data_IF_307713210594
#
_entry.id   IF_307713210594
#
_cell.length_a   1.000
_cell.length_b   1.000
_cell.length_c   1.000
_cell.angle_alpha   90.00
_cell.angle_beta   90.00
_cell.angle_gamma   90.00
#
_symmetry.space_group_name_H-M   'P 1'
#
loop_
_entity.id
_entity.type
_entity.pdbx_description
1 polymer ?
#
# COMPACT_ATOMS: atom_id res chain seq x y z
N UNK A 1 -16.91 21.53 2.05
CA UNK A 1 -16.67 20.08 1.01
C UNK A 1 -17.49 20.02 -0.32
N UNK A 2 -17.05 19.73 -1.54
CA UNK A 2 -17.86 19.49 -2.83
C UNK A 2 -18.69 18.38 -2.82
N UNK A 3 -19.63 18.61 -3.36
CA UNK A 3 -21.32 17.86 -2.86
C UNK A 3 -20.91 16.26 -3.56
N UNK A 4 -19.71 16.14 -4.72
CA UNK A 4 -19.52 14.47 -5.26
C UNK A 4 -19.30 14.23 -4.07
N UNK A 5 -18.27 14.37 -3.30
CA UNK A 5 -17.26 13.30 -2.26
C UNK A 5 -18.17 12.49 -1.08
N UNK A 6 -19.47 13.19 -1.34
CA UNK A 6 -20.48 12.71 0.00
C UNK A 6 -21.62 11.80 -0.82
N UNK A 7 -21.80 11.90 -1.98
CA UNK A 7 -22.43 11.21 -2.95
C UNK A 7 -21.58 10.27 -3.25
N UNK A 8 -20.40 10.35 -3.60
CA UNK A 8 -19.62 8.90 -4.53
C UNK A 8 -20.21 7.84 -3.12
N UNK A 9 -19.64 7.87 -1.78
CA UNK A 9 -19.37 7.16 -0.67
C UNK A 9 -21.23 6.28 -0.06
N UNK A 10 -22.40 7.26 -0.40
CA UNK A 10 -23.68 6.96 -0.32
C UNK A 10 -24.36 6.19 -1.38
N UNK A 11 -23.62 7.09 -2.63
CA UNK A 11 -24.13 5.86 -3.98
C UNK A 11 -22.91 4.84 -3.83
N UNK A 12 -22.47 4.69 -3.74
CA UNK A 12 -21.21 3.63 -3.60
C UNK A 12 -21.91 2.43 -2.48
N UNK A 13 -22.61 2.75 -1.09
CA UNK A 13 -23.08 1.89 -0.10
C UNK A 13 -24.11 1.46 -0.70
N UNK A 14 -25.32 2.45 -1.21
CA UNK A 14 -26.66 2.27 -1.99
C UNK A 14 -26.08 0.88 -3.19
N UNK A 15 -25.46 0.80 -3.65
CA UNK A 15 -24.83 0.15 -4.45
C UNK A 15 -24.62 -1.38 -3.92
N UNK A 16 -23.88 -1.41 -2.99
CA UNK A 16 -23.32 -2.32 -2.37
C UNK A 16 -24.61 -3.49 -1.46
N UNK A 17 -25.48 -2.60 -1.42
CA UNK A 17 -26.21 -2.93 -0.80
C UNK A 17 -27.76 -3.95 -1.89
N UNK A 18 -27.57 -3.03 -2.92
CA UNK A 18 -28.07 -3.73 -3.96
C UNK A 18 -27.73 -5.06 -4.43
N UNK A 19 -26.42 -5.02 -4.21
CA UNK A 19 -25.59 -6.28 -4.58
C UNK A 19 -25.94 -7.44 -4.01
N UNK A 20 -26.48 -7.55 -2.64
CA UNK A 20 -26.79 -8.23 -1.98
C UNK A 20 -28.52 -8.88 -1.93
N UNK A 21 -29.20 -7.78 -2.91
CA UNK A 21 -30.34 -8.21 -2.99
C UNK A 21 -30.98 -8.64 -4.51
N UNK A 22 -29.92 -8.79 -5.34
CA UNK A 22 -29.88 -8.64 -6.78
C UNK A 22 -28.64 -9.36 -7.10
N UNK A 23 -28.75 -10.40 -8.37
CA UNK A 23 -27.85 -11.44 -8.25
C UNK A 23 -26.54 -10.46 -9.86
N UNK A 24 -25.29 -10.56 -9.77
CA UNK A 24 -24.37 -10.36 -9.89
C UNK A 24 -24.45 -10.23 -11.29
N UNK A 25 -25.29 -9.00 -12.38
CA UNK A 25 -25.32 -9.15 -13.65
C UNK A 25 -23.68 -8.43 -14.36
N UNK A 26 -23.50 -8.59 -15.46
CA UNK A 26 -22.41 -7.94 -16.42
C UNK A 26 -22.49 -6.37 -15.76
N UNK A 27 -23.70 -5.54 -15.99
CA UNK A 27 -23.79 -4.36 -15.62
C UNK A 27 -24.06 -3.82 -14.91
N UNK A 28 -24.37 -4.60 -13.93
CA UNK A 28 -24.43 -4.13 -11.67
C UNK A 28 -22.70 -4.56 -11.75
N UNK A 29 -22.01 -5.49 -12.17
CA UNK A 29 -20.27 -5.67 -11.86
C UNK A 29 -19.64 -4.23 -12.41
N UNK A 30 -19.92 -3.77 -13.47
CA UNK A 30 -19.61 -2.49 -14.29
C UNK A 30 -19.73 -1.87 -13.72
N UNK A 31 -20.74 -1.38 -12.80
CA UNK A 31 -21.05 -0.60 -12.36
C UNK A 31 -20.55 -0.21 -10.53
N UNK A 32 -20.28 -1.19 -10.37
CA UNK A 32 -19.70 -1.86 -8.80
C UNK A 32 -18.24 -1.40 -9.08
N UNK A 33 -17.54 -1.71 -10.22
CA UNK A 33 -16.33 -1.48 -10.57
C UNK A 33 -16.01 0.06 -10.47
N UNK A 34 -17.09 0.35 -11.50
CA UNK A 34 -17.00 2.18 -11.16
C UNK A 34 -17.18 2.70 -10.03
N UNK A 35 -18.14 2.00 -9.14
CA UNK A 35 -18.54 3.01 -7.79
C UNK A 35 -17.19 2.45 -6.81
N UNK A 36 -16.55 1.57 -7.09
CA UNK A 36 -15.44 1.07 -6.06
C UNK A 36 -14.48 2.44 -6.52
N UNK A 37 -14.04 2.42 -7.68
CA UNK A 37 -13.06 3.30 -7.72
C UNK A 37 -13.09 5.08 -7.73
N UNK A 38 -14.50 5.12 -7.62
CA UNK A 38 -15.48 6.78 -6.90
C UNK A 38 -15.06 6.68 -5.11
N UNK A 39 -15.68 5.46 -4.76
CA UNK A 39 -15.07 5.24 -3.32
C UNK A 39 -14.10 5.06 -2.64
N UNK A 40 -12.52 4.88 -3.51
CA UNK A 40 -11.92 4.93 -3.43
C UNK A 40 -11.10 6.21 -3.51
N UNK A 41 -11.12 7.13 -4.18
CA UNK A 41 -11.08 8.74 -4.96
C UNK A 41 -11.63 9.36 -3.84
N UNK A 42 -12.80 9.37 -2.81
CA UNK A 42 -13.28 10.15 -1.65
C UNK A 42 -13.09 9.31 -0.59
N UNK A 43 -12.71 8.13 -0.37
CA UNK A 43 -11.94 7.89 1.09
C UNK A 43 -10.32 8.69 0.91
N UNK A 44 -9.87 8.88 -0.20
CA UNK A 44 -8.82 9.23 0.01
C UNK A 44 -8.63 10.76 -0.07
N UNK A 45 -9.56 11.64 -0.49
CA UNK A 45 -9.76 13.30 -0.11
C UNK A 45 -10.43 13.26 1.11
N UNK A 46 -11.09 12.34 1.91
CA UNK A 46 -11.48 12.73 3.12
C UNK A 46 -10.40 12.17 4.00
N UNK A 47 -9.35 11.16 3.93
CA UNK A 47 -8.28 10.95 3.98
C UNK A 47 -7.12 12.12 4.23
N UNK A 48 -6.86 12.80 3.27
CA UNK A 48 -6.43 14.09 3.19
C UNK A 48 -7.25 15.44 3.58
N UNK A 49 -7.82 15.28 4.10
CA UNK A 49 -9.17 16.81 5.19
C UNK A 49 -8.60 16.19 6.75
N UNK A 50 -9.26 14.79 7.15
CA UNK A 50 -8.44 14.28 8.29
C UNK A 50 -6.50 14.83 8.41
N UNK A 51 -5.61 14.56 7.52
CA UNK A 51 -4.26 14.49 7.64
C UNK A 51 -4.44 16.26 7.92
N UNK A 52 -5.01 16.72 7.27
CA UNK A 52 -4.88 18.21 6.86
C UNK A 52 -4.83 18.57 8.25
N UNK A 53 -6.01 18.53 9.14
CA UNK A 53 -6.43 19.00 10.55
C UNK A 53 -5.25 18.39 11.64
N UNK A 54 -4.68 16.94 11.12
CA UNK A 54 -3.85 16.45 12.06
C UNK A 54 -2.30 16.85 12.32
N UNK A 55 -2.22 17.24 11.03
CA UNK A 55 -0.70 18.40 10.71
C UNK A 55 0.26 16.63 10.05
N UNK A 56 1.39 17.55 9.57
CA UNK A 56 2.79 16.38 9.22
C UNK A 56 3.33 16.29 11.03
N UNK A 57 4.16 14.97 11.10
CA UNK A 57 4.32 13.96 10.30
C UNK A 57 2.59 13.14 10.51
N UNK A 58 1.80 13.12 11.45
CA UNK A 58 0.57 11.84 11.09
C UNK A 58 -0.35 12.19 10.64
N UNK A 59 -0.13 13.22 9.75
CA UNK A 59 -0.90 13.51 8.08
C UNK A 59 -0.95 12.31 7.44
N UNK A 60 0.35 11.90 7.52
CA UNK A 60 0.78 11.08 6.37
C UNK A 60 0.70 9.39 6.95
N UNK A 61 0.31 9.56 8.06
CA UNK A 61 0.20 8.08 8.52
C UNK A 61 -1.54 7.98 8.36
N UNK A 62 -2.18 9.08 8.42
CA UNK A 62 -3.85 8.87 8.30
C UNK A 62 -3.76 7.90 6.78
N UNK A 63 -3.32 8.47 6.11
CA UNK A 63 -3.34 8.15 4.79
C UNK A 63 -2.88 6.75 4.85
N UNK A 64 -1.69 6.58 5.10
CA UNK A 64 -1.10 4.95 5.19
C UNK A 64 -2.13 3.67 6.39
N UNK A 65 -2.59 4.00 6.87
CA UNK A 65 -3.26 3.08 7.85
C UNK A 65 -4.55 3.01 7.20
N UNK A 66 -5.58 4.31 6.47
CA UNK A 66 -6.57 4.33 5.96
C UNK A 66 -6.36 2.97 4.97
N UNK A 67 -5.62 3.08 3.68
CA UNK A 67 -5.42 2.44 3.32
C UNK A 67 -4.57 0.80 3.12
N UNK A 68 -3.96 1.00 4.72
CA UNK A 68 -3.46 -0.34 5.00
C UNK A 68 -4.38 -1.54 5.37
N UNK A 69 -6.01 -0.46 6.24
CA UNK A 69 -7.08 -1.23 6.20
C UNK A 69 -8.14 -1.91 5.43
N UNK A 70 -8.08 -0.96 4.17
CA UNK A 70 -8.19 -1.51 3.33
C UNK A 70 -8.02 -2.93 2.53
N UNK A 71 -6.14 -3.16 2.31
CA UNK A 71 -5.45 -3.98 2.05
C UNK A 71 -5.91 -5.09 3.04
N UNK A 72 -6.24 -5.05 4.18
CA UNK A 72 -6.04 -5.88 5.38
C UNK A 72 -7.60 -6.67 5.12
N UNK A 73 -8.31 -5.76 5.13
CA UNK A 73 -9.47 -6.27 4.91
C UNK A 73 -9.96 -6.70 3.68
N UNK A 74 -9.16 -6.71 2.50
CA UNK A 74 -9.56 -7.42 1.26
C UNK A 74 -8.72 -8.99 1.25
N UNK A 75 -7.21 -8.55 1.97
CA UNK A 75 -6.70 -10.15 2.19
C UNK A 75 -7.44 -11.12 2.75
N UNK A 76 -7.78 -10.62 3.70
CA UNK A 76 -8.87 -11.42 5.21
C UNK A 76 -10.01 -11.90 4.31
N UNK A 77 -10.86 -10.92 3.98
CA UNK A 77 -11.84 -11.31 2.82
C UNK A 77 -11.62 -12.33 2.02
N UNK A 78 -10.53 -12.68 1.30
CA UNK A 78 -10.25 -13.57 0.13
C UNK A 78 -9.71 -14.55 0.68
N UNK A 79 -8.87 -14.66 2.09
CA UNK A 79 -8.30 -15.81 2.71
C UNK A 79 -9.64 -16.63 3.18
N UNK A 80 -10.93 -15.74 3.73
CA UNK A 80 -12.02 -16.64 3.88
C UNK A 80 -13.06 -17.47 3.11
N UNK A 81 -12.77 -16.80 2.31
CA UNK A 81 -13.39 -17.32 0.96
C UNK A 81 -12.82 -18.04 0.54
N UNK A 82 -11.60 -18.73 0.55
CA UNK A 82 -10.75 -19.38 -0.09
C UNK A 82 -10.55 -20.83 0.36
N UNK A 83 -10.39 -21.67 -0.11
CA UNK A 83 -9.84 -23.04 0.47
C UNK A 83 -8.13 -22.87 0.45
N UNK A 84 -7.00 -24.12 0.19
CA UNK A 84 -5.64 -24.04 0.45
C UNK A 84 -5.30 -23.59 -1.03
N UNK A 85 -5.95 -22.98 -2.20
CA UNK A 85 -5.79 -22.65 -3.25
C UNK A 85 -5.36 -20.94 -3.08
N UNK A 86 -5.90 -20.41 -2.28
CA UNK A 86 -5.72 -19.05 -1.71
C UNK A 86 -4.05 -18.73 -0.58
N UNK A 87 -3.72 -19.69 -0.14
CA UNK A 87 -2.74 -20.07 0.89
C UNK A 87 -1.53 -19.21 0.62
N UNK A 88 -0.95 -18.53 -0.16
CA UNK A 88 -0.07 -17.94 -1.17
C UNK A 88 -0.66 -16.43 -1.35
N UNK A 89 -1.90 -16.21 -1.46
CA UNK A 89 -2.33 -15.09 -1.63
C UNK A 89 -1.93 -13.77 -0.50
N UNK A 90 -2.26 -14.06 0.57
CA UNK A 90 -1.41 -12.76 1.54
C UNK A 90 -0.09 -12.72 1.84
N UNK A 91 0.73 -13.56 0.86
CA UNK A 91 2.32 -13.35 0.65
C UNK A 91 1.90 -12.51 -0.66
N UNK A 92 1.68 -12.94 -1.38
CA UNK A 92 1.58 -12.55 -2.75
C UNK A 92 0.96 -10.90 -3.07
N UNK A 93 -0.20 -10.62 -2.25
CA UNK A 93 -0.32 -9.22 -2.29
C UNK A 93 0.68 -8.85 -1.38
N UNK A 94 1.17 -8.88 -0.65
CA UNK A 94 2.30 -8.06 0.33
C UNK A 94 2.97 -7.65 -0.50
N UNK A 95 3.76 -8.89 -1.47
CA UNK A 95 5.16 -8.74 -2.14
C UNK A 95 4.73 -8.28 -2.99
N UNK A 96 3.47 -8.03 -3.88
CA UNK A 96 3.34 -6.72 -5.07
C UNK A 96 2.92 -5.51 -4.51
N UNK A 97 2.54 -5.08 -3.49
CA UNK A 97 2.48 -4.13 -2.72
C UNK A 97 4.11 -3.44 -2.56
N UNK A 98 4.62 -4.06 -1.85
CA UNK A 98 6.04 -3.96 -1.61
C UNK A 98 6.84 -3.37 -3.42
N UNK A 99 6.73 -4.30 -4.22
CA UNK A 99 7.18 -4.34 -5.54
C UNK A 99 6.78 -2.32 -6.48
N UNK A 100 5.07 -3.07 -6.01
CA UNK A 100 4.65 -1.14 -6.68
C UNK A 100 5.28 -0.09 -6.34
N UNK A 101 5.31 -0.15 -4.44
CA UNK A 101 5.69 1.10 -3.99
C UNK A 101 7.29 1.57 -4.21
N UNK A 102 8.42 0.30 -4.17
CA UNK A 102 9.51 0.58 -3.99
C UNK A 102 10.13 0.61 -5.49
N UNK A 103 9.13 -0.12 -6.64
CA UNK A 103 10.15 0.27 -7.74
C UNK A 103 9.03 1.25 -9.09
N UNK A 104 7.76 1.14 -8.47
CA UNK A 104 6.42 2.08 -9.29
C UNK A 104 6.30 3.31 -8.74
N UNK A 105 6.06 3.62 -7.67
CA UNK A 105 5.83 4.51 -6.79
C UNK A 105 6.55 5.40 -6.96
N UNK A 106 8.37 4.68 -6.34
CA UNK A 106 8.85 5.30 -6.16
C UNK A 106 9.60 5.99 -7.36
N UNK A 107 9.96 4.83 -8.43
CA UNK A 107 10.12 5.48 -9.71
C UNK A 107 9.60 6.18 -10.30
N UNK A 108 8.03 6.36 -10.63
CA UNK A 108 7.48 7.73 -11.26
C UNK A 108 7.87 8.89 -10.10
N UNK A 109 8.08 9.24 -9.03
CA UNK A 109 8.13 10.05 -8.59
C UNK A 109 9.62 10.55 -8.74
N UNK A 110 10.56 9.58 -8.71
CA UNK A 110 11.60 10.07 -8.86
C UNK A 110 12.05 10.75 -10.62
N UNK A 111 11.05 9.99 -11.41
CA UNK A 111 11.51 10.51 -13.05
C UNK A 111 10.61 11.57 -12.79
N UNK A 112 9.40 11.61 -13.06
CA UNK A 112 8.63 13.32 -13.02
C UNK A 112 8.99 14.34 -12.06
N UNK A 113 9.93 13.78 -10.72
CA UNK A 113 10.58 15.16 -10.38
C UNK A 113 11.72 15.66 -11.15
N UNK A 114 12.64 14.42 -11.55
CA UNK A 114 13.83 14.58 -12.14
C UNK A 114 13.31 15.15 -13.75
N UNK A 115 12.36 15.18 -14.30
CA UNK A 115 12.00 15.92 -15.63
C UNK A 115 11.42 16.92 -15.20
N UNK A 116 10.94 17.56 -14.03
CA UNK A 116 10.30 18.71 -13.65
C UNK A 116 11.92 19.52 -13.29
N UNK A 117 12.66 19.03 -12.05
CA UNK A 117 13.55 19.89 -11.66
C UNK A 117 14.70 19.33 -11.16
N UNK A 118 15.37 18.81 -12.61
CA UNK A 118 16.51 17.87 -12.99
C UNK A 118 17.38 17.17 -11.84
N UNK A 119 17.14 17.77 -10.40
CA UNK A 119 17.98 17.23 -9.21
C UNK A 119 17.30 17.31 -7.95
N UNK A 120 16.70 16.72 -7.38
CA UNK A 120 16.05 16.83 -5.94
C UNK A 120 16.44 16.33 -4.57
N UNK A 121 15.98 17.24 -3.71
CA UNK A 121 17.32 16.83 -2.06
C UNK A 121 16.13 16.03 -1.23
N UNK A 122 16.69 15.35 -0.56
CA UNK A 122 15.65 15.23 0.65
C UNK A 122 16.87 15.06 1.77
N UNK A 123 15.96 14.70 3.14
CA UNK A 123 16.63 13.96 3.95
C UNK A 123 16.88 12.32 4.24
N UNK A 124 18.28 12.15 4.41
CA UNK A 124 18.67 10.47 4.03
C UNK A 124 18.62 9.87 4.95
N UNK A 125 18.26 10.78 6.51
CA UNK A 125 17.87 9.84 7.87
C UNK A 125 16.84 9.02 8.17
N UNK A 126 15.58 9.98 7.18
CA UNK A 126 14.07 9.10 7.86
C UNK A 126 14.11 8.10 6.24
N UNK A 127 14.35 8.49 5.12
CA UNK A 127 14.27 7.68 4.10
C UNK A 127 15.22 6.24 4.22
N UNK A 128 16.02 6.33 4.63
CA UNK A 128 16.86 4.95 5.04
C UNK A 128 16.49 4.38 6.73
N UNK A 129 16.14 5.14 7.36
CA UNK A 129 15.66 4.26 8.59
C UNK A 129 14.10 3.72 7.66
N UNK A 130 13.50 4.30 7.04
CA UNK A 130 12.36 3.97 6.08
C UNK A 130 12.47 2.25 5.43
N UNK A 131 13.69 2.25 5.04
CA UNK A 131 14.07 1.33 3.76
C UNK A 131 14.72 0.23 4.67
N UNK A 132 15.69 0.71 5.60
CA UNK A 132 15.78 -0.39 6.51
C UNK A 132 15.40 -1.35 7.18
N UNK A 133 13.90 -0.51 8.22
CA UNK A 133 12.74 -1.05 8.43
C UNK A 133 12.52 -2.49 7.25
N UNK A 134 11.65 -2.28 6.12
CA UNK A 134 11.18 -2.32 5.19
C UNK A 134 12.07 -3.69 4.71
N UNK A 135 13.36 -3.79 4.73
CA UNK A 135 14.14 -4.38 4.27
C UNK A 135 13.93 -5.35 4.84
N UNK A 136 13.99 -5.04 6.79
CA UNK A 136 13.32 -6.31 7.83
C UNK A 136 12.33 -6.78 8.10
N UNK A 137 11.31 -6.19 7.65
CA UNK A 137 9.96 -6.89 7.66
C UNK A 137 9.49 -7.73 6.34
N UNK A 138 9.70 -7.03 5.01
CA UNK A 138 10.07 -8.18 4.49
C UNK A 138 10.98 -9.74 4.28
N UNK A 139 12.31 -9.26 5.06
CA UNK A 139 13.25 -10.61 4.77
C UNK A 139 12.39 -11.43 6.24
N UNK A 140 12.77 -11.20 7.66
CA UNK A 140 11.78 -11.71 8.32
C UNK A 140 10.52 -12.34 7.98
N UNK A 141 9.60 -11.78 6.90
CA UNK A 141 8.42 -12.30 6.87
C UNK A 141 8.18 -13.08 5.56
N UNK A 142 8.73 -12.56 4.56
CA UNK A 142 8.62 -13.66 3.26
C UNK A 142 9.90 -13.87 2.58
N UNK A 143 10.97 -13.51 3.40
CA UNK A 143 12.20 -13.98 2.81
C UNK A 143 12.57 -15.49 3.28
N UNK A 144 12.48 -15.12 4.91
CA UNK A 144 13.37 -16.47 5.69
C UNK A 144 12.25 -17.52 5.84
N UNK A 145 10.84 -17.79 5.81
CA UNK A 145 10.30 -18.76 5.84
C UNK A 145 10.87 -19.94 4.77
N UNK A 146 11.00 -19.55 3.42
CA UNK A 146 12.08 -20.55 2.47
C UNK A 146 13.20 -20.95 3.09
N UNK A 147 13.52 -20.46 3.74
CA UNK A 147 15.09 -20.86 4.84
C UNK A 147 15.27 -21.86 5.39
N UNK A 148 13.83 -21.99 6.20
CA UNK A 148 13.92 -22.28 7.79
C UNK A 148 13.98 -23.96 7.53
N UNK A 149 14.43 -25.12 8.87
CA UNK A 149 14.23 -26.32 8.68
C UNK A 149 12.99 -26.69 8.87
N UNK A 150 12.04 -25.72 9.16
CA UNK A 150 10.77 -26.38 9.57
C UNK A 150 9.46 -27.03 8.72
N UNK A 151 9.62 -26.18 7.69
CA UNK A 151 9.19 -26.55 5.98
C UNK A 151 9.71 -26.64 5.00
N UNK A 152 9.40 -27.59 3.97
CA UNK A 152 10.00 -27.44 2.44
C UNK A 152 9.82 -26.08 1.48
N UNK A 153 8.16 -25.70 2.22
CA UNK A 153 7.24 -25.44 1.08
C UNK A 153 7.12 -23.86 1.35
N UNK A 154 8.33 -23.33 2.71
CA UNK A 154 8.17 -21.78 3.07
C UNK A 154 6.75 -21.99 4.12
N UNK A 155 7.11 -22.59 4.87
CA UNK A 155 5.69 -22.06 5.53
C UNK A 155 6.26 -21.64 7.36
N UNK A 156 5.90 -21.35 8.19
CA UNK A 156 6.03 -21.64 9.77
C UNK A 156 5.73 -21.99 10.68
N UNK A 157 6.36 -22.49 11.45
CA UNK A 157 5.35 -22.91 12.92
C UNK A 157 4.85 -22.12 13.48
N UNK A 158 4.01 -22.36 14.39
CA UNK A 158 2.99 -21.41 15.04
C UNK A 158 3.75 -20.63 16.07
N UNK A 159 5.06 -20.84 17.01
CA UNK A 159 5.92 -19.86 17.59
C UNK A 159 6.53 -19.31 16.40
N UNK A 160 6.92 -19.59 15.62
CA UNK A 160 7.62 -18.28 13.94
C UNK A 160 6.57 -17.42 13.72
N UNK A 161 5.45 -17.98 13.29
CA UNK A 161 4.12 -17.15 13.29
C UNK A 161 4.04 -15.84 14.08
N UNK A 162 3.68 -16.14 14.73
CA UNK A 162 3.58 -15.71 16.73
C UNK A 162 4.72 -14.51 16.38
N UNK A 163 6.09 -14.95 16.50
CA UNK A 163 7.31 -13.97 16.07
C UNK A 163 7.31 -12.95 15.31
N UNK A 164 7.03 -13.43 14.05
CA UNK A 164 6.62 -12.48 13.05
C UNK A 164 5.74 -11.61 12.85
N UNK A 165 4.58 -11.74 13.40
CA UNK A 165 3.79 -11.21 13.44
C UNK A 165 4.15 -9.97 14.47
N UNK A 166 4.67 -10.31 15.99
CA UNK A 166 4.91 -9.27 17.03
C UNK A 166 6.04 -8.19 16.65
N UNK A 167 7.07 -9.27 15.97
CA UNK A 167 8.10 -8.17 15.44
C UNK A 167 7.73 -7.31 14.49
N UNK A 168 7.14 -7.85 13.66
CA UNK A 168 6.33 -6.80 12.33
C UNK A 168 5.67 -5.35 13.03
N UNK A 169 4.67 -5.63 14.34
CA UNK A 169 3.93 -5.09 14.36
C UNK A 169 4.87 -3.76 15.50
N UNK A 170 5.68 -4.60 16.08
CA UNK A 170 6.82 -3.83 17.04
C UNK A 170 7.37 -2.79 15.79
N UNK A 171 8.46 -2.99 14.79
CA UNK A 171 9.09 -2.60 14.16
C UNK A 171 8.40 -1.63 13.48
N UNK A 172 7.20 -1.91 12.75
CA UNK A 172 5.87 -0.51 12.51
C UNK A 172 5.69 0.41 13.16
N UNK A 173 5.30 -0.29 14.62
CA UNK A 173 4.85 0.89 15.95
C UNK A 173 6.27 1.72 16.50
N UNK A 174 7.39 1.28 16.47
CA UNK A 174 8.44 1.72 16.45
C UNK A 174 8.95 2.93 15.42
N UNK A 175 8.72 2.51 14.25
CA UNK A 175 8.89 3.61 13.02
C UNK A 175 8.09 4.57 13.25
N UNK A 176 6.90 4.53 13.59
CA UNK A 176 5.77 5.64 13.46
C UNK A 176 6.69 6.46 14.75
N UNK A 177 6.89 5.61 16.08
CA UNK A 177 7.19 6.59 17.13
C UNK A 177 8.74 7.39 16.99
N UNK A 178 9.32 6.83 16.00
CA UNK A 178 10.71 7.64 15.59
C UNK A 178 10.23 8.67 14.68
N UNK A 179 9.36 8.27 13.54
CA UNK A 179 8.83 9.70 12.54
C UNK A 179 7.84 10.38 13.33
N UNK A 180 6.95 9.99 14.17
CA UNK A 180 5.87 11.40 14.67
C UNK A 180 6.71 11.90 16.14
N UNK A 181 7.50 11.45 17.06
CA UNK A 181 7.62 11.84 18.35
C UNK A 181 9.05 11.53 18.47
N UNK A 182 9.76 11.05 18.27
CA UNK A 182 11.31 10.77 18.69
C UNK A 182 12.41 11.93 17.49
N UNK A 183 12.28 11.59 16.38
CA UNK A 183 12.91 11.76 15.19
C UNK A 183 12.20 12.56 13.94
N UNK A 184 11.13 13.21 14.33
CA UNK A 184 10.19 14.28 13.90
C UNK A 184 10.57 15.31 12.50
N UNK A 185 11.71 15.65 13.16
CA UNK A 185 12.67 16.50 11.69
C UNK A 185 13.79 15.52 10.88
N UNK A 186 13.62 14.17 10.97
CA UNK A 186 14.15 13.80 10.14
C UNK A 186 13.60 13.38 8.56
N UNK A 187 12.04 13.79 9.07
CA UNK A 187 10.48 13.24 8.01
C UNK A 187 10.20 14.73 7.46
N UNK A 188 10.33 15.53 8.09
CA UNK A 188 10.05 17.21 7.64
C UNK A 188 10.70 17.46 6.52
N UNK A 189 10.13 18.02 5.38
CA UNK A 189 10.92 18.98 4.19
C UNK A 189 12.18 19.68 4.50
N UNK A 190 13.34 19.70 3.95
CA UNK A 190 14.21 21.33 4.88
C UNK A 190 13.24 22.17 4.15
N UNK A 191 13.59 23.19 5.36
CA UNK A 191 12.99 24.23 5.14
C UNK A 191 13.33 25.02 4.29
N UNK A 192 12.22 25.11 3.22
CA UNK A 192 12.98 26.08 2.07
C UNK A 192 11.97 27.09 2.14
N UNK A 193 12.81 28.77 2.27
CA UNK A 193 12.35 29.71 2.73
C UNK A 193 11.33 30.86 1.49
N UNK A 194 11.18 29.50 0.27
CA UNK A 194 10.36 30.15 -0.65
C UNK A 194 9.46 29.03 -0.47
N UNK A 195 8.83 28.48 0.49
CA UNK A 195 7.37 27.68 1.19
C UNK A 195 6.38 28.59 2.03
N UNK A 196 5.88 29.82 1.28
CA UNK A 196 4.89 30.38 1.62
C UNK A 196 3.63 30.10 1.79
N UNK A 197 3.49 28.81 0.70
CA UNK A 197 2.15 28.03 0.58
C UNK A 197 1.52 27.12 1.29
N UNK A 198 1.53 27.17 2.65
CA UNK A 198 0.87 26.51 4.10
C UNK A 198 0.49 27.52 4.75
N UNK A 199 -0.64 28.84 4.10
CA UNK A 199 -1.62 28.90 4.56
C UNK A 199 -3.11 28.88 4.41
N UNK A 200 -3.65 27.72 4.27
CA UNK A 200 -5.05 27.14 3.12
C UNK A 200 -4.87 26.95 5.13
N UNK A 201 -5.68 27.87 5.60
CA UNK A 201 -6.01 26.98 7.53
C UNK A 201 -6.45 26.10 7.62
N UNK A 202 -6.46 25.23 8.38
CA UNK A 202 -7.04 23.89 9.06
C UNK A 202 -8.51 23.70 8.45
N UNK A 203 -9.07 22.64 7.82
CA UNK A 203 -10.31 22.62 8.02
C UNK A 203 -10.94 22.33 9.77
N UNK A 204 -12.09 23.21 10.09
CA UNK A 204 -12.85 23.13 11.24
C UNK A 204 -12.81 21.66 11.73
N UNK A 205 -13.35 21.43 13.00
CA UNK A 205 -13.43 20.67 13.95
C UNK A 205 -14.33 19.42 13.30
N UNK A 206 -15.60 20.20 13.03
CA UNK A 206 -16.83 19.19 12.44
C UNK A 206 -16.39 18.79 11.00
N UNK A 207 -15.75 19.76 10.12
CA UNK A 207 -15.09 19.44 8.31
C UNK A 207 -14.36 17.95 8.85
N UNK A 208 -13.28 17.98 9.90
CA UNK A 208 -12.33 16.87 9.82
C UNK A 208 -13.24 15.47 10.27
N UNK A 209 -14.34 15.82 11.60
CA UNK A 209 -15.15 14.53 11.93
C UNK A 209 -16.07 14.41 10.95
N UNK A 210 -16.56 14.92 10.27
CA UNK A 210 -17.49 14.97 8.68
C UNK A 210 -16.39 14.22 7.67
N UNK A 211 -15.26 14.17 7.77
CA UNK A 211 -14.47 13.60 6.41
C UNK A 211 -14.22 12.32 7.08
N UNK A 212 -13.88 12.01 8.67
CA UNK A 212 -13.59 10.91 9.16
C UNK A 212 -14.47 10.01 9.30
N UNK A 213 -16.03 10.35 9.79
CA UNK A 213 -17.13 9.70 9.11
C UNK A 213 -17.36 8.86 7.87
N UNK A 214 -17.07 9.74 6.57
CA UNK A 214 -17.22 9.62 5.08
C UNK A 214 -15.99 8.68 4.74
N UNK A 215 -15.08 9.04 5.83
CA UNK A 215 -13.79 7.87 5.01
C UNK A 215 -13.75 6.56 5.81
N UNK A 216 -14.62 6.28 6.86
CA UNK A 216 -14.95 5.22 7.29
C UNK A 216 -16.29 4.68 6.83
N UNK A 217 -17.18 5.39 6.00
CA UNK A 217 -18.38 4.96 5.22
C UNK A 217 -17.44 4.33 3.69
N UNK A 218 -16.72 5.04 3.30
CA UNK A 218 -16.09 4.79 2.04
C UNK A 218 -15.02 3.27 1.91
N UNK A 219 -14.60 2.83 3.26
CA UNK A 219 -13.67 1.92 3.57
C UNK A 219 -14.74 0.49 3.71
N UNK A 220 -16.16 0.80 4.39
CA UNK A 220 -17.01 0.07 4.20
C UNK A 220 -17.32 -0.59 2.47
N UNK A 221 -17.58 0.76 1.96
CA UNK A 221 -18.04 0.45 0.64
C UNK A 221 -17.12 -0.28 -0.17
N UNK A 222 -15.95 0.19 -0.38
CA UNK A 222 -14.46 0.00 -1.52
C UNK A 222 -13.88 -1.30 -0.73
N UNK A 223 -14.42 -2.36 0.67
CA UNK A 223 -14.06 -3.48 0.73
C UNK A 223 -15.29 -4.43 0.68
N UNK A 224 -16.48 -4.28 0.47
CA UNK A 224 -17.14 -4.68 0.10
C UNK A 224 -17.57 -5.06 -1.29
N UNK A 225 -17.79 -3.49 -2.06
CA UNK A 225 -17.80 -4.13 -3.65
C UNK A 225 -16.62 -4.86 -3.95
N UNK A 226 -15.11 -4.66 -3.82
CA UNK A 226 -13.70 -5.38 -3.89
C UNK A 226 -14.57 -6.76 -3.55
N UNK A 227 -15.23 -7.23 -2.91
CA UNK A 227 -15.63 -8.42 -2.30
C UNK A 227 -16.54 -9.54 -3.42
N UNK A 228 -17.31 -8.44 -3.78
CA UNK A 228 -18.31 -8.66 -4.83
C UNK A 228 -18.14 -9.05 -5.98
N UNK A 229 -16.81 -8.26 -6.74
CA UNK A 229 -16.60 -8.13 -7.97
C UNK A 229 -14.79 -8.87 -7.75
N UNK A 230 -14.55 -9.68 -6.67
CA UNK A 230 -13.58 -10.56 -6.72
C UNK A 230 -13.91 -11.94 -7.22
N UNK A 231 -14.52 -12.65 -7.45
CA UNK A 231 -15.17 -13.39 -8.73
C UNK A 231 -14.79 -13.20 -9.91
N UNK A 232 -15.63 -11.92 -10.06
CA UNK A 232 -15.48 -11.44 -11.94
C UNK A 232 -13.55 -11.26 -12.26
N UNK A 233 -12.86 -10.82 -11.35
CA UNK A 233 -11.62 -10.43 -11.15
C UNK A 233 -10.72 -11.67 -11.64
N UNK A 234 -11.82 -12.85 -10.79
CA UNK A 234 -10.63 -14.25 -10.75
C UNK A 234 -11.08 -14.75 -12.00
N UNK A 235 -12.24 -14.92 -12.72
CA UNK A 235 -12.96 -15.11 -14.10
C UNK A 235 -11.96 -14.34 -15.06
N UNK A 236 -12.03 -13.19 -14.98
CA UNK A 236 -11.07 -12.23 -16.27
C UNK A 236 -9.86 -12.99 -16.25
N UNK A 237 -8.97 -12.93 -14.92
CA UNK A 237 -7.76 -13.49 -15.01
C UNK A 237 -7.59 -14.80 -15.76
N UNK A 238 -8.69 -15.79 -14.89
CA UNK A 238 -8.65 -17.32 -15.82
C UNK A 238 -8.65 -17.27 -17.61
N UNK A 239 -9.70 -16.32 -17.88
CA UNK A 239 -9.89 -15.64 -19.02
C UNK A 239 -9.05 -15.75 -19.96
N UNK A 240 -7.85 -14.71 -19.48
CA UNK A 240 -6.94 -14.52 -20.14
C UNK A 240 -5.47 -15.20 -19.84
N UNK A 241 -6.02 -16.21 -18.86
CA UNK A 241 -5.30 -17.60 -19.23
C UNK A 241 -3.96 -16.78 -18.68
N UNK A 242 -3.85 -15.86 -17.40
CA UNK A 242 -3.21 -15.39 -16.46
C UNK A 242 -3.03 -15.64 -15.19
N UNK A 243 -1.45 -16.20 -14.92
CA UNK A 243 -1.28 -16.47 -13.13
C UNK A 243 -2.15 -15.94 -12.47
N UNK A 244 -2.62 -16.78 -11.01
CA UNK A 244 -3.16 -16.46 -9.98
C UNK A 244 -2.80 -14.98 -9.71
N UNK A 245 -1.52 -15.19 -9.20
CA UNK A 245 -0.59 -14.02 -8.65
C UNK A 245 -0.89 -12.49 -9.38
N UNK A 246 -1.66 -12.45 -10.31
CA UNK A 246 -2.17 -11.19 -11.34
C UNK A 246 -3.01 -10.66 -10.21
N UNK A 247 -3.90 -11.30 -9.55
CA UNK A 247 -5.44 -11.23 -8.82
C UNK A 247 -4.29 -9.96 -7.45
N UNK A 248 -3.66 -10.37 -6.97
CA UNK A 248 -2.79 -9.73 -5.87
C UNK A 248 -2.17 -8.80 -6.64
N UNK A 249 -1.61 -8.44 -7.53
CA UNK A 249 -1.04 -7.42 -7.93
C UNK A 249 -2.56 -6.14 -8.51
N UNK A 250 -3.12 -6.64 -8.92
CA UNK A 250 -4.68 -6.13 -9.60
C UNK A 250 -4.93 -5.42 -8.08
N UNK A 251 -5.17 -5.67 -6.91
CA UNK A 251 -5.41 -5.59 -5.89
C UNK A 251 -4.72 -4.16 -5.19
N UNK A 252 -3.52 -4.76 -5.26
CA UNK A 252 -2.19 -4.09 -4.61
C UNK A 252 -2.46 -2.59 -5.91
N UNK A 253 -2.56 -2.59 -6.82
CA UNK A 253 -2.90 -1.44 -7.66
C UNK A 253 -3.76 -0.46 -7.48
N UNK A 254 -4.75 -1.31 -7.28
CA UNK A 254 -6.06 -0.27 -7.42
C UNK A 254 -5.91 0.28 -6.04
N UNK A 255 -5.69 -0.63 -4.53
CA UNK A 255 -5.45 0.14 -3.21
C UNK A 255 -4.35 1.05 -3.35
N UNK A 256 -3.39 1.16 -4.12
CA UNK A 256 -2.35 1.88 -4.40
C UNK A 256 -2.49 3.37 -4.73
N UNK A 257 -3.20 3.08 -5.85
CA UNK A 257 -3.27 4.28 -6.95
C UNK A 257 -3.19 5.33 -6.00
N UNK A 258 -4.27 5.90 -5.27
CA UNK A 258 -4.22 7.11 -4.59
C UNK A 258 -3.34 7.52 -3.63
N UNK A 259 -2.41 7.00 -3.16
CA UNK A 259 -0.97 7.38 -2.90
C UNK A 259 -0.16 7.69 -3.31
N UNK A 260 0.01 6.71 -5.16
CA UNK A 260 0.98 6.79 -5.76
C UNK A 260 0.37 8.30 -6.40
N UNK A 261 -0.57 8.46 -6.55
CA UNK A 261 -0.83 10.10 -7.31
C UNK A 261 -0.69 10.99 -5.93
N UNK A 262 -0.80 11.08 -4.52
CA UNK A 262 -0.78 12.20 -3.70
C UNK A 262 1.15 12.27 -3.21
N UNK A 263 1.97 11.02 -3.41
CA UNK A 263 3.48 11.00 -3.86
C UNK A 263 3.71 11.35 -5.10
N UNK A 264 2.92 11.37 -6.44
CA UNK A 264 3.54 12.09 -7.80
C UNK A 264 3.59 13.34 -7.79
N UNK A 265 2.32 14.01 -7.25
CA UNK A 265 1.79 15.27 -6.76
C UNK A 265 3.04 16.14 -6.34
N UNK A 266 3.12 15.16 -5.15
CA UNK A 266 4.31 16.01 -3.88
C UNK A 266 5.81 16.06 -4.62
N UNK A 267 5.96 14.94 -5.21
CA UNK A 267 7.10 14.89 -6.35
C UNK A 267 7.45 16.17 -7.19
N UNK A 268 6.57 15.89 -7.80
CA UNK A 268 6.21 17.22 -8.67
C UNK A 268 6.12 18.78 -8.49
N UNK A 269 5.83 19.18 -6.97
CA UNK A 269 5.72 20.07 -6.40
C UNK A 269 6.86 20.35 -5.61
N UNK A 270 8.29 20.12 -5.74
CA UNK A 270 9.46 19.92 -5.33
C UNK A 270 9.22 19.18 -3.81
N UNK A 271 8.35 18.34 -3.46
CA UNK A 271 8.36 18.13 -1.81
C UNK A 271 8.35 16.50 -1.83
N UNK A 272 9.69 15.96 -2.51
CA UNK A 272 10.43 15.12 -2.69
C UNK A 272 10.36 14.00 -1.08
N UNK A 273 10.86 14.73 -0.35
CA UNK A 273 10.74 14.27 1.02
C UNK A 273 9.02 14.02 1.35
N UNK A 274 8.56 14.46 1.46
CA UNK A 274 7.05 14.12 1.42
C UNK A 274 6.39 13.24 0.61
N UNK A 275 6.80 12.92 -0.23
CA UNK A 275 6.56 11.75 -1.54
C UNK A 275 7.41 10.34 -1.20
N UNK A 276 8.81 10.78 -0.51
CA UNK A 276 9.14 9.47 -0.32
C UNK A 276 8.97 8.76 0.95
N UNK A 277 8.37 9.96 2.18
CA UNK A 277 7.37 9.67 3.11
C UNK A 277 5.99 8.49 3.37
N UNK A 278 5.45 9.24 2.22
CA UNK A 278 3.75 8.78 1.84
C UNK A 278 4.34 7.10 1.20
N UNK A 279 5.25 7.34 -0.09
CA UNK A 279 5.61 6.07 -0.45
C UNK A 279 5.96 4.75 0.30
N UNK A 280 7.23 5.38 0.90
CA UNK A 280 7.88 3.90 1.98
C UNK A 280 7.12 3.99 3.59
N UNK A 281 6.52 5.06 3.88
CA UNK A 281 5.73 4.62 5.22
C UNK A 281 4.22 3.81 4.67
N UNK A 282 3.73 3.91 3.56
CA UNK A 282 2.63 3.07 2.93
C UNK A 282 3.37 1.75 2.72
N UNK A 283 4.46 1.62 2.17
CA UNK A 283 4.78 0.25 2.43
C UNK A 283 5.13 -0.67 3.90
N UNK A 284 5.83 -0.11 4.69
CA UNK A 284 6.08 -0.63 6.05
C UNK A 284 4.72 -0.31 6.91
N UNK A 285 3.61 0.66 6.64
CA UNK A 285 2.43 0.13 7.28
C UNK A 285 1.83 -1.00 6.54
N UNK A 286 1.92 -1.49 5.60
CA UNK A 286 1.00 -2.40 4.34
C UNK A 286 1.80 -3.64 4.91
N UNK A 287 3.17 -3.77 5.36
CA UNK A 287 3.41 -5.14 5.68
C UNK A 287 3.44 -5.01 7.12
N UNK A 288 4.00 -4.21 7.85
CA UNK A 288 3.53 -3.96 9.23
C UNK A 288 2.32 -4.53 10.02
N UNK A 289 1.68 -4.14 9.55
CA UNK A 289 -0.05 -4.02 10.14
C UNK A 289 -0.71 -5.70 9.07
N UNK A 290 -0.36 -5.91 8.13
CA UNK A 290 -0.60 -6.87 7.12
C UNK A 290 -0.09 -7.95 8.10
N UNK A 291 0.88 -8.44 8.00
CA UNK A 291 1.45 -9.51 8.47
C UNK A 291 1.22 -10.10 9.78
N UNK A 292 0.69 -9.49 10.99
CA UNK A 292 -0.10 -9.73 12.27
C UNK A 292 -1.56 -9.94 12.35
N UNK A 293 -2.18 -9.39 11.34
CA UNK A 293 -3.53 -9.33 10.90
C UNK A 293 -4.00 -10.78 10.05
N UNK A 294 -2.91 -10.84 9.13
CA UNK A 294 -2.82 -12.53 8.48
C UNK A 294 -2.66 -13.52 9.15
N UNK A 295 -1.58 -13.38 10.10
CA UNK A 295 -1.12 -14.43 11.29
C UNK A 295 -2.50 -14.22 12.26
N UNK A 296 -2.74 -14.00 12.47
CA UNK A 296 -4.12 -14.35 13.71
C UNK A 296 -5.01 -14.45 13.11
N UNK A 297 -5.50 -14.08 11.85
CA UNK A 297 -6.61 -14.41 10.88
C UNK A 297 -6.75 -16.10 10.73
N UNK A 298 -5.52 -16.24 10.01
CA UNK A 298 -4.90 -18.07 9.65
C UNK A 298 -4.83 -18.77 11.06
N UNK A 299 -4.21 -18.49 12.00
CA UNK A 299 -4.32 -18.99 13.54
C UNK A 299 -5.47 -19.24 14.07
N UNK A 300 -6.40 -18.58 14.11
CA UNK A 300 -7.73 -18.42 15.07
C UNK A 300 -8.61 -19.71 14.16
N UNK A 301 -8.77 -19.52 12.64
CA UNK A 301 -9.35 -19.84 11.91
C UNK A 301 -9.06 -21.18 11.26
N UNK A 302 -7.72 -22.16 11.77
CA UNK A 302 -6.87 -22.86 11.05
C UNK A 302 -6.58 -23.02 9.53
N UNK A 303 -6.44 -21.32 8.86
CA UNK A 303 -6.39 -21.52 7.48
C UNK A 303 -4.85 -21.55 6.95
N UNK A 304 -4.88 -22.53 5.80
CA UNK A 304 -3.24 -22.67 5.42
C UNK A 304 -2.59 -21.16 4.93
N UNK A 305 -1.37 -20.87 5.60
CA UNK A 305 -1.05 -19.50 5.01
C UNK A 305 0.59 -19.71 4.97
N UNK A 306 0.70 -19.27 3.63
CA UNK A 306 2.40 -19.91 2.74
C UNK A 306 2.87 -18.31 2.91
N UNK A 307 3.85 -18.01 3.57
CA UNK A 307 4.71 -16.61 3.68
C UNK A 307 5.71 -16.53 2.87
N UNK A 308 6.44 -17.56 2.76
CA UNK A 308 7.76 -17.32 2.00
C UNK A 308 7.78 -17.49 0.78
N UNK A 309 8.56 -16.62 -0.33
CA UNK A 309 8.67 -16.45 -1.35
C UNK A 309 9.28 -17.29 -2.51
N UNK A 310 8.95 -17.84 -3.38
CA UNK A 310 9.74 -18.29 -4.67
C UNK A 310 11.07 -17.39 -4.78
N UNK A 311 11.60 -18.50 -5.35
CA UNK A 311 13.41 -18.11 -6.05
C UNK A 311 13.40 -16.91 -6.91
N UNK A 312 12.46 -16.67 -7.66
CA UNK A 312 11.96 -15.32 -8.76
C UNK A 312 11.71 -14.11 -7.79
N UNK A 313 10.94 -14.15 -7.24
CA UNK A 313 10.29 -13.33 -6.60
C UNK A 313 11.55 -12.93 -5.34
N UNK A 314 12.14 -13.29 -5.14
CA UNK A 314 13.22 -13.92 -3.90
C UNK A 314 14.28 -12.25 -4.66
N UNK A 315 14.45 -12.78 -5.54
CA UNK A 315 15.63 -12.14 -6.26
C UNK A 315 15.48 -10.73 -6.98
N UNK A 316 13.98 -10.80 -7.33
CA UNK A 316 13.39 -9.25 -7.77
C UNK A 316 13.77 -8.14 -6.27
N UNK A 317 12.87 -8.94 -5.51
CA UNK A 317 12.94 -7.98 -4.06
C UNK A 317 14.64 -7.55 -3.48
N UNK A 318 15.25 -8.43 -3.75
CA UNK A 318 16.68 -8.50 -3.39
C UNK A 318 17.30 -7.18 -4.30
N UNK A 319 17.31 -7.50 -5.36
CA UNK A 319 17.31 -6.29 -6.85
C UNK A 319 16.85 -5.20 -6.28
N UNK A 320 15.51 -4.75 -5.83
CA UNK A 320 13.95 -3.91 -5.86
C UNK A 320 15.10 -3.19 -4.10
N UNK A 321 15.62 -3.76 -3.53
CA UNK A 321 15.94 -3.36 -2.08
C UNK A 321 17.84 -2.68 -2.19
N UNK A 322 18.33 -3.31 -3.29
CA UNK A 322 19.96 -2.86 -3.40
C UNK A 322 19.78 -1.75 -4.42
N UNK A 323 18.69 -1.97 -5.28
CA UNK A 323 19.01 -0.71 -5.91
C UNK A 323 17.97 0.71 -5.00
N UNK A 324 17.02 0.23 -4.21
CA UNK A 324 16.52 1.29 -3.58
C UNK A 324 17.85 1.91 -2.35
N UNK A 325 18.62 0.87 -1.74
CA UNK A 325 19.45 1.67 -0.93
C UNK A 325 20.92 2.16 -1.53
N UNK A 326 21.06 2.30 -2.86
CA UNK A 326 22.01 2.31 -3.45
C UNK A 326 21.62 4.34 -3.92
N UNK A 327 20.21 4.24 -4.22
CA UNK A 327 19.32 5.31 -5.08
C UNK A 327 18.82 6.24 -4.19
N UNK A 328 18.18 5.95 -2.38
CA UNK A 328 18.19 6.63 -1.44
C UNK A 328 19.23 7.27 -0.71
N UNK A 329 20.36 6.43 -1.13
CA UNK A 329 21.31 6.29 -0.22
C UNK A 329 22.18 7.82 -0.13
N UNK A 330 21.96 8.28 -1.03
CA UNK A 330 22.93 9.84 -1.86
C UNK A 330 21.66 10.97 -1.44
N UNK A 331 21.06 10.86 -0.68
CA UNK A 331 19.99 12.20 -0.51
C UNK A 331 19.68 13.01 -1.75
N UNK A 332 20.25 12.18 -2.78
CA UNK A 332 19.83 13.55 -4.21
C UNK A 332 18.68 12.52 -4.76
N UNK A 333 18.34 12.95 -5.88
CA UNK A 333 18.14 12.04 -7.02
C UNK A 333 17.95 12.40 -8.44
N UNK A 334 17.77 11.81 -9.63
CA UNK A 334 17.79 12.53 -10.91
C UNK A 334 16.53 11.11 -12.01
N UNK A 335 16.83 11.73 -12.85
CA UNK A 335 16.05 10.71 -13.85
C UNK A 335 16.55 9.23 -13.82
N UNK A 336 17.66 9.31 -14.19
CA UNK A 336 18.26 7.85 -14.49
C UNK A 336 17.77 6.99 -13.13
N UNK A 337 17.89 7.38 -11.85
CA UNK A 337 17.87 6.48 -10.80
C UNK A 337 15.96 6.23 -10.96
N UNK A 338 14.94 7.19 -11.45
CA UNK A 338 13.99 6.93 -11.36
C UNK A 338 13.82 5.91 -12.87
N UNK A 339 13.77 5.45 -13.85
CA UNK A 339 14.21 5.24 -15.07
C UNK A 339 14.64 3.43 -14.41
N UNK A 340 15.53 3.75 -13.64
CA UNK A 340 16.25 2.38 -13.09
C UNK A 340 15.11 1.64 -12.46
N UNK A 341 14.23 1.92 -11.33
CA UNK A 341 13.38 1.97 -10.78
C UNK A 341 12.02 1.25 -11.80
N UNK A 342 11.92 2.07 -12.57
CA UNK A 342 10.63 1.76 -13.43
C UNK A 342 10.70 0.79 -14.34
N UNK A 343 12.18 0.41 -14.94
CA UNK A 343 12.62 -0.79 -15.50
C UNK A 343 12.39 -2.19 -14.55
N UNK A 344 12.88 -2.52 -13.65
CA UNK A 344 12.67 -2.93 -12.31
C UNK A 344 11.41 -3.24 -12.31
N UNK A 345 10.19 -2.56 -12.34
CA UNK A 345 9.07 -2.50 -12.45
C UNK A 345 8.40 -3.14 -13.30
N UNK A 346 8.85 -2.74 -14.61
CA UNK A 346 8.19 -3.18 -15.74
C UNK A 346 8.95 -4.94 -15.81
N UNK A 347 9.85 -5.29 -15.11
CA UNK A 347 10.52 -6.66 -15.46
C UNK A 347 9.94 -7.68 -14.00
N UNK A 348 9.48 -6.84 -12.59
CA UNK A 348 8.11 -7.22 -11.91
C UNK A 348 6.71 -7.85 -12.76
N UNK A 349 6.28 -7.17 -13.39
CA UNK A 349 4.86 -7.23 -14.10
C UNK A 349 5.18 -7.81 -14.93
N UNK A 350 6.12 -7.89 -15.59
CA UNK A 350 6.84 -8.78 -17.32
C UNK A 350 6.76 -10.09 -16.75
N UNK A 351 7.51 -10.48 -15.62
CA UNK A 351 7.81 -11.81 -14.94
C UNK A 351 6.38 -12.28 -14.17
N UNK A 352 5.45 -11.72 -13.49
CA UNK A 352 4.52 -12.05 -13.12
C UNK A 352 3.32 -12.25 -14.12
N UNK A 353 3.56 -11.43 -15.47
CA UNK A 353 2.50 -12.24 -16.38
C UNK A 353 2.79 -13.44 -17.53
N UNK A 354 4.30 -13.86 -17.72
CA UNK A 354 5.11 -14.44 -18.67
C UNK A 354 5.90 -14.57 -17.28
N UNK A 355 5.78 -15.90 -16.36
CA UNK A 355 6.47 -16.13 -15.07
C UNK A 355 7.61 -16.84 -15.66
#
# INVERSE_FOLDING_TARGET
MPLWFIALPAAGAALLGATFALPLSAWLATLCGVALIGAVIAAVHHAEVVAHRVGEPFGTLVLAVAITVIEVALIVSLMLAGGEDKATLPRDTIYSAVMIICTGVVGVCLLAGGLSHHEQSFRLEGTNSALSALVALAGLSLVLPTFTTSSSVGTYTFSQLAFVAVSSLALWAVFVFVQTVRHRDYFLPQKNASNEDVHALPPSNGQAWASFALLMVSLVVVVGLAKQLSPVIEAAVSAAGAPKTVIGIAIALLVLLPETWAAVRAALADRLQTSMNLALGSALASIGLTIPAVVVTATLLDLPLVLGLPPKELVLLALTFLVGAITLGTGRTNVMQGAVHLVLFAAFLFLSLVP
#
